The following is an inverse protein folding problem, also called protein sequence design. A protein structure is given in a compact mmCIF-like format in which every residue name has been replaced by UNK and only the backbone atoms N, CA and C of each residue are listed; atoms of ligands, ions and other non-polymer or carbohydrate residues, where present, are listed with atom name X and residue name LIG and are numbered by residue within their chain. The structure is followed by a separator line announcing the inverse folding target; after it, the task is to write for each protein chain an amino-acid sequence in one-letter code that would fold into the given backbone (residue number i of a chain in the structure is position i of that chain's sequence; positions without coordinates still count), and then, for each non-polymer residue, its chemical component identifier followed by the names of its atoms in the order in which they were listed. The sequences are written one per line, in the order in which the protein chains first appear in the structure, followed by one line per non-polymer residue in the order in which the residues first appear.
data_IF_000024295869
#
_entry.id   IF_000024295869
#
_cell.length_a   1.000
_cell.length_b   1.000
_cell.length_c   1.000
_cell.angle_alpha   90.00
_cell.angle_beta   90.00
_cell.angle_gamma   90.00
#
_symmetry.space_group_name_H-M   'P 1'
#
loop_
_entity.id
_entity.type
_entity.pdbx_description
1 polymer ?
#
# COMPACT_ATOMS: atom_id res chain seq x y z
N UNK A 1 -11.70 21.67 -10.94
CA UNK A 1 -11.76 21.84 -9.60
C UNK A 1 -10.31 21.99 -9.20
N UNK A 2 -9.39 22.08 -9.96
CA UNK A 2 -7.92 22.64 -9.72
C UNK A 2 -8.12 24.42 -9.49
N UNK A 3 -8.78 24.95 -10.18
CA UNK A 3 -9.11 26.20 -10.25
C UNK A 3 -9.29 26.45 -9.11
N UNK A 4 -10.71 25.90 -8.59
CA UNK A 4 -10.75 26.53 -7.10
C UNK A 4 -10.05 26.17 -5.89
N UNK A 5 -9.23 24.71 -6.19
CA UNK A 5 -8.00 25.17 -5.01
C UNK A 5 -7.24 25.77 -5.26
N UNK A 6 -6.73 26.65 -6.62
CA UNK A 6 -5.59 27.23 -6.90
C UNK A 6 -6.58 28.88 -5.89
N UNK A 7 -7.92 29.13 -6.28
CA UNK A 7 -8.76 30.28 -5.45
C UNK A 7 -8.64 29.87 -3.92
N UNK A 8 -8.86 28.90 -3.52
CA UNK A 8 -8.72 28.90 -2.05
C UNK A 8 -7.55 29.11 -1.40
N UNK A 9 -6.17 28.58 -1.83
CA UNK A 9 -5.09 29.10 -1.71
C UNK A 9 -4.97 30.08 -1.76
N UNK A 10 -5.06 31.41 -3.29
CA UNK A 10 -4.89 32.70 -3.34
C UNK A 10 -5.62 33.33 -1.61
N UNK A 11 -6.58 33.04 -1.45
CA UNK A 11 -7.74 34.00 -0.93
C UNK A 11 -7.74 33.12 0.49
N UNK A 12 -6.81 32.17 1.33
CA UNK A 12 -7.12 31.89 2.24
C UNK A 12 -8.04 31.13 2.88
N UNK A 13 -9.12 30.70 2.09
CA UNK A 13 -10.41 29.96 2.61
C UNK A 13 -10.33 28.42 2.91
N UNK A 14 -10.75 27.97 4.23
CA UNK A 14 -10.59 26.56 4.46
C UNK A 14 -11.53 25.77 3.38
N UNK A 15 -10.89 25.00 2.76
CA UNK A 15 -11.60 23.66 2.06
C UNK A 15 -12.55 23.37 2.37
N UNK A 16 -12.84 22.93 3.62
CA UNK A 16 -13.52 22.26 4.39
C UNK A 16 -15.29 22.96 3.96
N UNK A 17 -15.19 24.13 3.98
CA UNK A 17 -16.17 24.72 3.36
C UNK A 17 -16.47 24.69 2.17
N UNK A 18 -16.24 23.78 1.37
CA UNK A 18 -16.24 23.49 0.38
C UNK A 18 -16.73 21.72 -0.19
N UNK A 19 -16.21 21.08 1.14
CA UNK A 19 -16.26 19.55 1.30
C UNK A 19 -17.81 19.06 0.66
N UNK A 20 -18.75 18.93 0.77
CA UNK A 20 -19.72 18.55 0.52
C UNK A 20 -20.01 18.87 -1.15
N UNK A 21 -19.75 20.14 -1.63
CA UNK A 21 -19.63 20.65 -2.41
C UNK A 21 -18.59 19.53 -3.86
N UNK A 22 -17.13 18.84 -3.22
CA UNK A 22 -16.44 18.67 -4.09
C UNK A 22 -16.91 16.94 -3.67
N UNK A 23 -17.33 16.34 -2.92
CA UNK A 23 -17.93 14.92 -2.68
C UNK A 23 -18.74 14.47 -4.08
N UNK A 24 -20.31 15.65 -3.74
CA UNK A 24 -21.27 15.26 -4.88
C UNK A 24 -20.41 15.40 -6.13
N UNK A 25 -19.68 16.46 -6.40
CA UNK A 25 -18.82 16.26 -7.56
C UNK A 25 -17.82 15.14 -8.15
N UNK A 26 -17.16 14.68 -6.83
CA UNK A 26 -16.39 13.62 -6.82
C UNK A 26 -17.23 12.22 -7.71
N UNK A 27 -18.30 11.28 -6.42
CA UNK A 27 -19.05 10.84 -7.04
C UNK A 27 -19.71 10.71 -8.06
N UNK A 28 -20.20 12.28 -8.84
CA UNK A 28 -21.09 12.29 -9.99
C UNK A 28 -19.92 12.21 -11.36
N UNK A 29 -18.17 12.30 -11.09
CA UNK A 29 -17.50 12.62 -12.08
C UNK A 29 -16.96 11.29 -12.02
N UNK A 30 -15.92 10.79 -11.06
CA UNK A 30 -15.16 9.90 -10.69
C UNK A 30 -16.07 8.63 -11.11
N UNK A 31 -15.44 7.94 -11.60
CA UNK A 31 -15.36 6.26 -11.99
C UNK A 31 -14.24 5.19 -11.49
N UNK A 32 -14.02 5.24 -9.76
CA UNK A 32 -13.13 3.93 -10.07
C UNK A 32 -12.51 2.81 -10.89
N UNK A 33 -13.62 2.46 -11.70
CA UNK A 33 -13.75 1.14 -12.35
C UNK A 33 -12.63 1.34 -13.31
N UNK A 34 -13.14 3.04 -14.10
CA UNK A 34 -12.93 3.50 -15.48
C UNK A 34 -11.58 4.52 -15.37
N UNK A 35 -11.24 4.77 -13.97
CA UNK A 35 -10.04 5.61 -13.83
C UNK A 35 -8.89 5.52 -14.30
N UNK A 36 -8.25 6.64 -15.35
CA UNK A 36 -7.19 6.83 -16.00
C UNK A 36 -6.26 7.17 -14.72
N UNK A 37 -5.08 7.06 -15.16
CA UNK A 37 -3.53 6.89 -14.59
C UNK A 37 -3.07 8.55 -14.69
N UNK A 38 -3.58 9.48 -15.59
CA UNK A 38 -3.70 10.95 -15.45
C UNK A 38 -4.10 11.43 -14.83
N UNK A 39 -5.87 11.11 -14.60
CA UNK A 39 -6.73 11.76 -13.82
C UNK A 39 -6.12 11.28 -12.23
N UNK A 40 -5.73 9.84 -11.90
CA UNK A 40 -5.64 9.54 -10.45
C UNK A 40 -4.90 10.16 -10.06
N UNK A 41 -3.79 10.45 -10.51
CA UNK A 41 -2.71 11.40 -10.27
C UNK A 41 -3.02 12.93 -10.41
N UNK A 42 -4.01 13.41 -10.33
CA UNK A 42 -4.46 15.10 -10.25
C UNK A 42 -5.71 14.87 -9.03
N UNK A 43 -6.24 13.64 -8.67
CA UNK A 43 -7.04 13.61 -7.93
C UNK A 43 -6.56 13.80 -6.39
N UNK A 44 -5.57 13.35 -6.04
CA UNK A 44 -5.31 13.12 -4.68
C UNK A 44 -5.12 14.45 -4.14
N UNK A 45 -4.38 15.46 -4.55
CA UNK A 45 -4.65 16.76 -3.84
C UNK A 45 -5.58 17.21 -3.53
N UNK A 46 -6.92 17.49 -4.19
CA UNK A 46 -8.17 18.09 -4.33
C UNK A 46 -8.69 17.23 -3.26
N UNK A 47 -8.86 15.79 -3.31
CA UNK A 47 -9.19 15.27 -2.03
C UNK A 47 -8.90 15.55 -0.62
N UNK A 48 -7.60 15.88 -0.58
CA UNK A 48 -6.47 16.11 0.46
C UNK A 48 -7.20 17.66 1.03
N UNK A 49 -7.45 18.46 0.07
CA UNK A 49 -7.69 19.77 0.26
C UNK A 49 -8.99 20.42 0.56
N UNK A 50 -10.35 19.23 -0.40
CA UNK A 50 -11.43 19.50 0.57
C UNK A 50 -11.76 18.17 1.87
N UNK A 51 -11.26 17.85 2.45
CA UNK A 51 -10.90 17.23 3.59
C UNK A 51 -11.90 16.06 3.03
N UNK A 52 -11.88 15.17 1.99
CA UNK A 52 -12.25 14.15 1.87
C UNK A 52 -11.61 13.00 1.56
N UNK A 53 -11.63 12.27 2.77
CA UNK A 53 -10.78 11.27 3.34
C UNK A 53 -11.06 10.04 2.83
N UNK A 54 -12.63 10.02 2.22
CA UNK A 54 -12.75 8.25 1.51
C UNK A 54 -12.22 8.56 0.44
N UNK A 55 -12.08 9.40 -0.67
CA UNK A 55 -11.92 9.97 -1.82
C UNK A 55 -10.34 9.70 -1.72
N UNK A 56 -9.62 10.46 -0.97
CA UNK A 56 -8.10 10.36 -1.13
C UNK A 56 -7.60 9.16 -0.55
N UNK A 57 -8.14 8.50 0.21
CA UNK A 57 -7.57 6.92 0.58
C UNK A 57 -8.16 6.12 -0.75
N UNK A 58 -8.83 6.55 -1.78
CA UNK A 58 -9.62 5.54 -2.52
C UNK A 58 -8.37 5.20 -3.94
N UNK A 59 -7.96 7.22 -3.87
CA UNK A 59 -7.12 7.67 -5.06
C UNK A 59 -5.92 7.35 -4.84
N UNK A 60 -5.03 7.13 -3.74
CA UNK A 60 -3.84 6.91 -3.23
C UNK A 60 -3.58 5.47 -2.98
N UNK A 61 -5.13 4.78 -2.73
CA UNK A 61 -4.41 2.84 -2.88
C UNK A 61 -4.51 2.87 -4.44
N UNK A 62 -5.55 3.28 -5.17
CA UNK A 62 -5.60 2.68 -6.51
C UNK A 62 -4.51 3.10 -7.40
N UNK A 63 -3.81 4.21 -7.20
CA UNK A 63 -2.43 4.91 -7.59
C UNK A 63 -1.18 3.84 -7.09
N UNK A 64 -1.33 2.92 -6.00
CA UNK A 64 -0.32 2.38 -5.55
C UNK A 64 -0.08 0.74 -6.32
N UNK A 65 -1.83 0.15 -6.15
CA UNK A 65 -2.30 -0.87 -7.28
C UNK A 65 -1.80 -0.71 -8.77
N UNK A 66 -2.41 0.63 -9.37
CA UNK A 66 -2.76 0.05 -10.64
C UNK A 66 -1.32 1.27 -11.13
N UNK A 67 -0.92 1.94 -11.09
CA UNK A 67 0.10 2.52 -11.72
C UNK A 67 1.36 2.03 -11.77
N UNK A 68 1.86 1.99 -13.13
CA UNK A 68 3.27 1.34 -13.74
C UNK A 68 4.43 2.48 -13.14
N UNK A 69 5.31 1.82 -12.68
CA UNK A 69 6.59 2.39 -12.44
C UNK A 69 6.64 3.32 -11.11
N UNK A 70 7.02 4.49 -11.50
CA UNK A 70 7.42 5.60 -10.02
C UNK A 70 6.26 6.21 -10.47
N UNK A 71 5.34 6.53 -8.93
CA UNK A 71 4.23 7.28 -9.02
C UNK A 71 4.96 8.75 -9.09
N UNK A 72 3.89 9.92 -9.46
CA UNK A 72 4.37 11.10 -9.57
C UNK A 72 3.20 11.95 -9.47
N UNK A 73 2.88 13.14 -8.86
CA UNK A 73 1.66 13.82 -8.92
C UNK A 73 1.90 14.38 -9.95
N UNK A 74 0.37 14.47 -10.79
CA UNK A 74 0.51 15.84 -11.98
C UNK A 74 -0.64 16.85 -11.48
N UNK A 75 0.23 17.92 -11.81
CA UNK A 75 -0.50 19.60 -11.24
C UNK A 75 -0.87 20.02 -12.84
N UNK A 76 -1.83 20.92 -12.77
CA UNK A 76 -2.12 21.67 -14.20
C UNK A 76 -1.11 22.62 -13.92
N UNK A 77 -0.74 22.76 -15.67
CA UNK A 77 0.18 23.63 -15.97
C UNK A 77 -0.07 25.04 -15.64
N UNK A 78 0.82 25.80 -14.99
CA UNK A 78 0.99 27.10 -14.56
C UNK A 78 0.10 27.18 -12.62
N UNK A 79 -0.11 25.67 -12.23
CA UNK A 79 -0.45 25.72 -10.63
C UNK A 79 0.98 26.52 -10.14
N UNK A 80 0.67 27.32 -9.21
CA UNK A 80 1.86 27.90 -8.17
C UNK A 80 0.95 27.92 -7.14
N UNK A 81 1.36 27.85 -5.93
CA UNK A 81 1.01 27.07 -4.63
C UNK A 81 2.08 28.86 -3.95
N UNK A 82 1.12 29.45 -3.59
CA UNK A 82 1.50 30.99 -3.46
C UNK A 82 1.14 31.46 -1.76
N UNK A 83 0.45 30.62 -1.47
CA UNK A 83 -0.14 31.25 0.49
C UNK A 83 -0.39 30.38 0.79
N UNK A 84 -0.85 29.02 1.31
CA UNK A 84 -1.25 27.83 1.69
C UNK A 84 0.20 27.31 2.27
N UNK A 85 1.36 27.57 3.01
CA UNK A 85 2.56 27.09 3.50
C UNK A 85 2.09 25.50 4.05
N UNK A 86 1.04 25.22 4.00
CA UNK A 86 1.04 23.78 3.87
C UNK A 86 2.12 23.17 2.35
N UNK A 87 2.78 22.87 2.64
CA UNK A 87 3.93 21.89 1.48
C UNK A 87 2.60 20.75 1.72
N UNK A 88 2.36 20.75 0.34
CA UNK A 88 1.27 20.57 -0.27
C UNK A 88 1.43 19.03 0.50
N UNK A 89 0.29 17.74 0.83
CA UNK A 89 1.06 16.75 1.41
C UNK A 89 1.65 15.87 0.68
N UNK A 90 2.85 15.62 1.03
CA UNK A 90 4.15 14.71 0.24
C UNK A 90 2.80 13.29 0.62
N UNK A 91 2.41 13.05 -0.51
CA UNK A 91 1.61 11.57 -0.17
C UNK A 91 2.33 11.11 -1.25
N UNK A 92 3.21 11.56 -2.68
CA UNK A 92 4.35 10.64 -3.40
C UNK A 92 5.21 9.72 -2.75
N UNK A 93 5.87 10.59 -1.99
CA UNK A 93 7.05 9.52 -1.53
C UNK A 93 6.22 8.19 -0.14
N UNK A 94 5.17 8.48 0.74
CA UNK A 94 4.80 7.32 1.06
C UNK A 94 3.68 5.98 0.21
N UNK A 95 3.23 6.95 -0.94
CA UNK A 95 3.18 5.92 -1.69
C UNK A 95 3.37 5.18 -2.62
N UNK A 96 4.81 5.71 -2.85
CA UNK A 96 6.18 5.18 -3.57
C UNK A 96 6.57 4.19 -2.70
N UNK A 97 6.68 4.21 -1.44
CA UNK A 97 7.13 3.58 -0.43
C UNK A 97 6.47 2.21 0.35
N UNK A 98 5.03 2.85 0.01
CA UNK A 98 4.04 1.13 0.34
C UNK A 98 4.17 0.25 -0.99
N UNK A 99 4.25 0.89 -2.67
CA UNK A 99 4.44 0.25 -3.57
C UNK A 99 5.84 -0.25 -3.38
N UNK A 100 6.64 0.00 -3.22
CA UNK A 100 8.18 -0.76 -2.83
C UNK A 100 7.93 -2.02 -1.91
N UNK A 101 6.91 -1.80 -1.36
CA UNK A 101 6.47 -2.81 -0.19
C UNK A 101 5.36 -4.09 -0.47
N UNK A 102 4.90 -3.55 -1.60
CA UNK A 102 4.38 -4.51 -2.65
C UNK A 102 5.10 -5.49 -3.40
N UNK A 103 5.82 -4.54 -4.25
CA UNK A 103 7.05 -5.28 -4.78
C UNK A 103 7.77 -6.70 -3.45
N UNK A 104 7.76 -6.43 -2.43
CA UNK A 104 8.72 -6.85 -1.26
C UNK A 104 7.89 -7.96 -0.82
N UNK A 105 6.46 -8.03 -1.15
CA UNK A 105 5.30 -8.91 -0.26
C UNK A 105 5.17 -10.01 -1.70
N UNK A 106 5.13 -9.74 -3.20
CA UNK A 106 4.62 -10.26 -4.10
C UNK A 106 6.47 -11.58 -3.95
N UNK A 107 7.77 -10.56 -3.76
CA UNK A 107 8.75 -11.44 -4.18
C UNK A 107 8.89 -12.50 -2.68
N UNK A 108 8.60 -12.01 -1.98
CA UNK A 108 8.55 -12.97 -0.80
C UNK A 108 7.90 -14.52 -0.82
N UNK A 109 6.77 -13.97 -1.38
CA UNK A 109 5.59 -15.15 -1.72
C UNK A 109 6.25 -15.71 -2.95
N UNK A 110 6.85 -15.49 -3.82
CA UNK A 110 7.41 -16.84 -4.89
C UNK A 110 8.40 -16.99 -4.33
N UNK A 111 9.67 -16.24 -3.26
CA UNK A 111 10.82 -17.03 -2.68
C UNK A 111 10.78 -18.32 -2.01
N UNK A 112 10.06 -17.62 -0.70
CA UNK A 112 10.05 -18.34 0.66
C UNK A 112 9.74 -19.70 0.42
N UNK A 113 8.89 -20.22 -0.22
CA UNK A 113 8.81 -21.73 -0.21
C UNK A 113 9.79 -22.38 -1.19
N UNK A 114 10.28 -21.69 -2.06
CA UNK A 114 11.01 -22.67 -2.88
C UNK A 114 12.06 -22.46 -2.68
N UNK A 115 13.12 -21.04 -1.84
CA UNK A 115 14.07 -20.78 -1.05
C UNK A 115 14.41 -21.96 0.11
N UNK A 116 13.20 -22.16 0.79
CA UNK A 116 13.56 -23.32 1.88
C UNK A 116 13.95 -24.72 1.00
N UNK A 117 13.29 -25.57 -0.01
CA UNK A 117 13.30 -26.27 -0.72
C UNK A 117 15.31 -25.99 -1.39
N UNK A 118 15.65 -25.06 -2.22
CA UNK A 118 16.57 -24.64 -1.97
C UNK A 118 17.94 -24.85 -1.20
N UNK A 119 17.94 -23.95 -0.41
CA UNK A 119 18.67 -24.00 1.58
C UNK A 119 18.65 -25.85 1.63
N UNK A 120 17.60 -26.79 1.45
CA UNK A 120 17.80 -27.92 2.08
C UNK A 120 18.44 -28.86 1.20
N UNK A 121 18.21 -28.73 -0.27
CA UNK A 121 19.41 -29.24 -1.29
C UNK A 121 18.82 -30.97 -1.03
N UNK A 122 17.89 -31.56 -0.58
CA UNK A 122 17.58 -33.15 -0.21
C UNK A 122 16.38 -32.92 -0.45
N UNK A 123 16.06 -34.09 -0.81
CA UNK A 123 14.55 -35.02 -0.78
C UNK A 123 14.72 -36.87 -0.63
N UNK A 124 13.94 -37.21 -0.06
CA UNK A 124 13.77 -38.67 -0.11
C UNK A 124 13.92 -39.11 -1.85
N UNK A 125 13.67 -38.34 -2.48
CA UNK A 125 13.30 -38.61 -4.24
C UNK A 125 14.24 -37.95 -4.94
N UNK A 126 15.37 -37.57 -4.36
CA UNK A 126 16.56 -36.54 -4.98
C UNK A 126 15.86 -35.59 -6.72
N UNK A 127 14.94 -35.47 -6.41
CA UNK A 127 13.76 -34.61 -7.57
C UNK A 127 13.82 -33.30 -7.10
N UNK A 128 14.90 -32.65 -6.03
CA UNK A 128 14.79 -31.08 -5.45
C UNK A 128 15.13 -29.92 -6.71
N UNK A 129 15.84 -30.31 -7.42
CA UNK A 129 16.54 -29.71 -8.80
C UNK A 129 15.69 -29.58 -10.07
N UNK A 130 14.76 -30.53 -10.20
CA UNK A 130 13.47 -30.53 -11.17
C UNK A 130 12.79 -29.84 -10.87
N UNK A 131 11.75 -29.79 -9.31
CA UNK A 131 11.38 -29.17 -8.69
C UNK A 131 11.44 -27.57 -8.64
N UNK A 132 12.39 -26.98 -8.55
CA UNK A 132 12.88 -25.62 -8.82
C UNK A 132 12.80 -25.18 -10.01
N UNK A 133 13.36 -25.66 -10.95
CA UNK A 133 13.49 -25.80 -12.40
C UNK A 133 12.10 -25.50 -12.90
N UNK A 134 11.19 -26.34 -12.44
CA UNK A 134 9.32 -26.39 -12.92
C UNK A 134 9.60 -25.34 -12.38
N UNK A 135 9.60 -24.85 -11.08
CA UNK A 135 8.76 -23.73 -10.21
C UNK A 135 9.19 -22.39 -11.10
N UNK A 136 9.88 -22.13 -11.22
CA UNK A 136 10.85 -20.99 -12.40
C UNK A 136 10.47 -20.97 -13.56
N UNK A 137 10.40 -22.20 -14.20
CA UNK A 137 9.77 -22.50 -15.73
C UNK A 137 8.28 -21.47 -15.21
N UNK A 138 7.20 -21.71 -14.65
CA UNK A 138 5.96 -22.06 -14.38
C UNK A 138 5.97 -20.30 -13.81
N UNK A 139 6.55 -19.75 -13.20
CA UNK A 139 7.26 -18.15 -12.80
C UNK A 139 6.95 -17.67 -14.24
N UNK A 140 8.02 -17.83 -14.85
CA UNK A 140 8.51 -17.63 -16.38
C UNK A 140 7.36 -17.00 -16.93
N UNK A 141 6.61 -18.40 -17.36
CA UNK A 141 5.71 -18.46 -18.59
C UNK A 141 4.43 -17.71 -17.62
N UNK A 142 4.40 -17.10 -16.62
CA UNK A 142 3.27 -16.23 -15.89
C UNK A 142 3.82 -15.37 -16.52
N UNK A 143 5.11 -14.45 -17.20
CA UNK A 143 5.30 -13.34 -17.34
C UNK A 143 5.36 -12.36 -16.03
N UNK A 144 5.76 -12.67 -14.43
CA UNK A 144 5.51 -12.03 -13.30
C UNK A 144 6.87 -12.25 -12.67
N UNK A 145 7.91 -13.21 -13.87
CA UNK A 145 8.89 -13.45 -13.20
C UNK A 145 10.16 -13.06 -14.65
N UNK A 146 11.47 -12.38 -14.11
CA UNK A 146 11.87 -11.68 -12.60
C UNK A 146 11.38 -10.51 -12.31
N UNK A 147 10.78 -10.54 -10.97
CA UNK A 147 9.72 -9.28 -10.65
C UNK A 147 10.57 -8.30 -10.69
N UNK A 148 12.23 -8.17 -11.16
CA UNK A 148 12.58 -6.57 -11.06
C UNK A 148 12.67 -6.00 -11.88
N UNK A 149 12.13 -6.83 -13.43
CA UNK A 149 12.26 -6.06 -14.72
C UNK A 149 10.65 -5.78 -15.27
N UNK A 150 9.90 -6.65 -14.10
CA UNK A 150 8.17 -6.92 -14.65
C UNK A 150 7.93 -5.27 -13.95
N UNK A 151 7.88 -5.30 -12.61
CA UNK A 151 7.64 -4.29 -11.79
C UNK A 151 7.74 -3.04 -12.47
N UNK A 152 8.88 -3.00 -13.16
CA UNK A 152 8.85 -1.16 -13.13
C UNK A 152 7.70 -1.00 -14.58
N UNK A 153 7.48 -1.59 -15.09
CA UNK A 153 6.56 -1.79 -16.72
C UNK A 153 5.10 -2.25 -16.27
N UNK A 154 4.79 -2.96 -15.09
CA UNK A 154 3.66 -2.90 -14.73
C UNK A 154 2.93 -2.90 -13.30
N UNK A 155 1.97 -2.37 -13.43
CA UNK A 155 0.78 -2.38 -12.01
C UNK A 155 0.87 -3.38 -11.02
N UNK A 156 1.08 -3.33 -9.97
CA UNK A 156 0.81 -4.35 -8.90
C UNK A 156 -0.07 -5.64 -9.01
N UNK A 157 -1.75 -4.82 -9.82
CA UNK A 157 -2.61 -5.70 -9.99
C UNK A 157 -2.11 -6.36 -11.11
N UNK A 158 -1.57 -6.23 -12.42
CA UNK A 158 -1.69 -6.87 -13.09
C UNK A 158 0.20 -7.96 -12.74
N UNK A 159 0.61 -7.97 -12.25
CA UNK A 159 1.40 -9.10 -11.65
C UNK A 159 0.66 -9.99 -11.01
N UNK A 160 -0.54 -9.40 -10.30
CA UNK A 160 -1.36 -10.08 -9.28
C UNK A 160 -1.97 -11.42 -10.19
N UNK A 161 -2.22 -10.52 -10.74
CA UNK A 161 -3.24 -11.05 -12.34
C UNK A 161 -2.45 -12.63 -13.30
N UNK A 162 -1.37 -12.04 -13.62
CA UNK A 162 -0.43 -12.66 -14.18
C UNK A 162 -0.39 -14.22 -12.91
N UNK A 163 0.31 -13.86 -11.71
CA UNK A 163 0.31 -14.73 -10.50
C UNK A 163 -0.92 -15.74 -10.20
N UNK A 164 -1.81 -15.15 -10.59
CA UNK A 164 -3.17 -16.05 -10.51
C UNK A 164 -3.22 -17.70 -11.49
N UNK A 165 -2.80 -17.08 -12.83
CA UNK A 165 -2.24 -18.29 -13.49
C UNK A 165 -0.83 -18.84 -13.46
N UNK A 166 -0.32 -19.03 -12.54
CA UNK A 166 0.57 -20.31 -11.50
C UNK A 166 0.27 -21.22 -11.42
N UNK A 167 0.61 -22.41 -11.99
CA UNK A 167 0.29 -23.88 -11.76
C UNK A 167 1.17 -24.88 -11.79
N UNK A 168 1.72 -25.78 -11.12
CA UNK A 168 2.63 -26.52 -11.58
C UNK A 168 2.34 -27.63 -10.95
N UNK A 169 2.77 -28.80 -11.97
CA UNK A 169 2.05 -30.28 -11.27
C UNK A 169 3.57 -30.60 -10.67
N UNK A 170 3.09 -31.12 -9.86
CA UNK A 170 4.39 -31.77 -8.65
C UNK A 170 4.99 -32.82 -9.29
N UNK A 171 6.05 -32.78 -9.05
CA UNK A 171 7.63 -33.99 -9.80
C UNK A 171 7.33 -34.88 -8.87
N UNK A 172 6.73 -35.44 -7.99
CA UNK A 172 6.84 -36.82 -7.24
C UNK A 172 5.56 -36.70 -6.72
N UNK A 173 5.03 -37.55 -6.06
CA UNK A 173 3.38 -38.23 -4.95
C UNK A 173 3.93 -38.36 -4.58
N UNK A 174 5.37 -39.16 -3.88
CA UNK A 174 5.20 -39.55 -2.39
C UNK A 174 6.27 -38.37 -2.00
N UNK A 175 7.27 -37.62 -2.21
CA UNK A 175 7.98 -36.85 -1.55
C UNK A 175 7.10 -35.53 -0.85
N UNK A 176 6.69 -35.15 0.39
CA UNK A 176 6.17 -34.27 1.19
C UNK A 176 6.96 -32.87 0.58
N UNK A 177 8.00 -32.85 0.06
CA UNK A 177 8.47 -31.32 -0.43
C UNK A 177 8.43 -31.26 -1.80
N UNK A 178 8.19 -32.39 -2.34
CA UNK A 178 8.19 -32.33 -4.33
C UNK A 178 7.12 -32.58 -4.59
N UNK A 179 5.83 -32.90 -3.79
CA UNK A 179 4.60 -33.13 -3.87
C UNK A 179 3.69 -31.97 -3.58
N UNK A 180 4.02 -30.96 -2.70
CA UNK A 180 3.77 -29.69 -2.11
C UNK A 180 2.47 -28.98 -3.68
N UNK A 181 1.84 -28.90 -3.29
CA UNK A 181 1.09 -27.91 -4.08
C UNK A 181 1.74 -26.60 -3.73
N UNK A 182 1.88 -26.00 -4.88
CA UNK A 182 3.21 -24.69 -5.26
C UNK A 182 2.71 -23.58 -5.12
N UNK A 183 0.90 -23.59 -5.96
CA UNK A 183 0.08 -22.88 -6.14
C UNK A 183 -0.17 -21.81 -4.42
N UNK A 184 -0.59 -22.51 -3.55
CA UNK A 184 -1.37 -21.94 -2.53
C UNK A 184 0.30 -21.33 -1.79
N UNK A 185 1.57 -21.20 -1.69
CA UNK A 185 1.56 -20.18 -1.36
C UNK A 185 1.67 -18.64 -2.08
N UNK A 186 1.45 -19.00 -3.46
CA UNK A 186 1.49 -17.53 -4.31
C UNK A 186 -0.08 -17.52 -4.42
N UNK A 187 -0.79 -18.58 -4.21
CA UNK A 187 -2.41 -17.54 -3.70
C UNK A 187 -2.53 -17.04 -2.86
N UNK A 188 -1.72 -17.56 -1.13
CA UNK A 188 -1.42 -16.28 -0.18
C UNK A 188 -0.82 -15.39 0.07
N UNK A 189 0.43 -15.35 -1.01
CA UNK A 189 1.25 -13.68 -1.40
C UNK A 189 -0.11 -13.18 -2.23
N UNK A 190 -0.59 -13.54 -3.45
CA UNK A 190 -1.94 -12.57 -4.01
C UNK A 190 -2.96 -12.10 -3.09
N UNK A 191 -3.35 -12.71 -2.26
CA UNK A 191 -4.26 -12.35 -0.94
C UNK A 191 -3.14 -11.26 -0.22
N UNK A 192 -2.67 -11.79 0.33
CA UNK A 192 -1.66 -11.13 1.38
C UNK A 192 -1.52 -9.45 1.27
N UNK A 193 -0.96 -9.42 -0.07
CA UNK A 193 -0.82 -8.46 -1.17
C UNK A 193 -1.86 -7.35 -1.62
N UNK A 194 -2.97 -7.98 -2.31
CA UNK A 194 -3.95 -7.61 -2.61
C UNK A 194 -4.91 -6.52 -1.45
N UNK A 195 -4.40 -7.44 -0.25
CA UNK A 195 -5.27 -6.33 0.97
C UNK A 195 -4.13 -5.87 1.65
N UNK A 196 -3.29 -5.69 1.20
CA UNK A 196 -1.92 -4.95 2.09
C UNK A 196 -2.51 -3.65 2.54
N UNK A 197 -2.71 -2.57 1.72
CA UNK A 197 -3.08 -0.84 1.88
C UNK A 197 -4.43 -0.58 1.58
N UNK A 198 -4.57 0.17 2.12
CA UNK A 198 -6.35 1.03 2.43
C UNK A 198 -5.98 2.02 1.37
N UNK A 199 -4.96 2.92 0.85
CA UNK A 199 -5.08 4.22 1.12
C UNK A 199 -4.15 4.86 1.91
N UNK A 200 -3.71 6.05 1.98
CA UNK A 200 -3.44 7.02 3.03
C UNK A 200 -4.65 7.70 3.58
N UNK A 201 -4.45 7.45 5.00
CA UNK A 201 -5.58 8.58 5.65
C UNK A 201 -5.42 10.14 6.48
N UNK A 202 -5.94 10.37 5.91
CA UNK A 202 -5.68 12.33 6.59
C UNK A 202 -5.64 12.39 7.59
N UNK A 203 -7.03 11.57 8.73
CA UNK A 203 -6.34 11.72 9.94
C UNK A 203 -5.54 11.56 10.78
N UNK A 204 -4.86 10.12 9.85
CA UNK A 204 -3.58 9.68 10.86
C UNK A 204 -2.44 10.30 10.57
N UNK A 205 -2.58 11.41 9.09
CA UNK A 205 -1.44 11.94 8.89
C UNK A 205 -2.03 13.53 9.66
N UNK A 206 -2.39 13.75 10.19
CA UNK A 206 -3.10 14.79 10.77
C UNK A 206 -2.97 14.69 12.42
N UNK A 207 -2.85 13.50 12.68
CA UNK A 207 -2.89 13.37 14.27
C UNK A 207 -1.36 12.80 14.92
N UNK A 208 -0.31 12.93 13.58
CA UNK A 208 1.15 12.10 13.96
C UNK A 208 1.43 13.46 13.46
N UNK A 209 1.59 14.44 13.22
CA UNK A 209 1.79 15.93 12.84
C UNK A 209 2.14 16.40 14.77
N UNK A 210 3.05 16.93 15.04
CA UNK A 210 3.39 17.48 16.19
C UNK A 210 3.35 18.64 16.21
N UNK A 211 1.95 18.65 17.45
CA UNK A 211 1.66 20.01 17.79
C UNK A 211 2.05 20.72 18.83
N UNK A 212 2.87 22.14 18.71
CA UNK A 212 3.53 22.83 19.14
C UNK A 212 2.73 22.73 21.19
N UNK A 213 1.52 22.67 20.51
CA UNK A 213 0.87 22.44 22.42
C UNK A 213 0.67 21.15 23.28
N UNK A 214 0.73 19.78 22.56
CA UNK A 214 0.26 19.11 23.02
C UNK A 214 2.00 18.62 23.91
N UNK A 215 1.48 17.96 25.12
CA UNK A 215 2.44 17.26 26.25
C UNK A 215 3.24 15.88 25.08
N UNK A 216 4.05 15.39 25.07
CA UNK A 216 4.74 14.25 24.54
C UNK A 216 3.54 12.98 24.70
N UNK A 217 2.97 13.29 26.29
CA UNK A 217 2.34 11.62 26.79
C UNK A 217 1.32 12.35 25.73
N UNK A 218 0.53 12.73 25.59
CA UNK A 218 -0.48 12.81 24.99
C UNK A 218 -0.55 12.64 23.33
N UNK A 219 0.44 13.01 22.87
CA UNK A 219 0.82 13.33 21.36
C UNK A 219 1.52 11.46 21.59
N UNK A 220 1.73 10.69 21.95
CA UNK A 220 2.10 8.94 21.91
C UNK A 220 0.62 8.38 22.08
N UNK A 221 -0.20 8.84 23.35
CA UNK A 221 -1.64 8.07 23.62
C UNK A 221 -2.25 8.36 22.36
N UNK A 222 -2.72 9.56 21.51
CA UNK A 222 -3.53 9.28 20.14
C UNK A 222 -2.80 8.97 19.27
N UNK A 223 -1.71 8.13 19.30
CA UNK A 223 -0.95 7.31 17.92
C UNK A 223 -1.03 6.28 18.14
N UNK A 224 -1.02 5.74 19.44
CA UNK A 224 -1.15 4.52 19.83
C UNK A 224 -2.33 3.38 19.14
N UNK A 225 -2.18 2.10 18.40
CA UNK A 225 -3.37 1.77 18.53
C UNK A 225 -4.32 1.05 19.41
N UNK A 226 -5.42 1.13 19.45
CA UNK A 226 -6.32 1.54 20.55
C UNK A 226 -6.95 -0.63 20.49
N UNK A 227 -6.64 -1.23 20.94
CA UNK A 227 -7.55 -2.45 20.92
C UNK A 227 -6.67 -3.20 20.09
N UNK A 228 -5.60 -2.99 19.69
CA UNK A 228 -5.04 -3.85 18.16
C UNK A 228 -5.71 -2.98 17.08
N UNK A 229 -6.21 -1.77 17.51
CA UNK A 229 -7.09 -1.38 15.87
C UNK A 229 -6.24 -0.20 15.89
N UNK A 230 -5.67 0.19 14.51
CA UNK A 230 -5.13 1.23 13.96
C UNK A 230 -5.95 2.92 13.48
N UNK A 231 -7.22 2.05 13.26
CA UNK A 231 -8.02 3.32 12.70
C UNK A 231 -9.43 3.56 13.62
N UNK A 232 -9.20 3.34 14.90
CA UNK A 232 -9.97 3.99 15.90
C UNK A 232 -10.64 5.22 15.88
N UNK A 233 -9.54 6.29 15.36
CA UNK A 233 -9.65 7.66 15.29
C UNK A 233 -9.46 8.09 14.24
N UNK A 234 -10.22 7.16 13.23
CA UNK A 234 -9.85 7.42 11.84
C UNK A 234 -11.13 7.34 11.38
N UNK A 235 -11.99 8.33 10.34
CA UNK A 235 -13.19 7.89 9.43
C UNK A 235 -13.24 7.22 8.43
N UNK A 236 -12.40 6.44 8.00
CA UNK A 236 -11.80 5.30 7.32
C UNK A 236 -11.08 4.16 7.89
N UNK A 237 -12.26 2.91 7.87
CA UNK A 237 -11.83 1.73 8.31
C UNK A 237 -10.05 1.55 7.49
N UNK A 238 -8.80 1.16 8.39
CA UNK A 238 -7.77 0.88 7.75
C UNK A 238 -6.62 -0.31 9.16
N UNK A 239 -5.58 -1.00 7.86
CA UNK A 239 -4.57 -1.62 9.03
C UNK A 239 -3.23 -0.75 9.36
N UNK A 240 -2.36 -1.22 9.78
CA UNK A 240 -1.32 -1.20 10.30
C UNK A 240 -0.49 -0.15 8.61
N UNK A 241 -0.73 -0.91 7.67
CA UNK A 241 0.27 -0.34 6.92
C UNK A 241 -0.56 1.12 6.45
N UNK A 242 -1.70 1.14 6.56
CA UNK A 242 -2.57 2.67 6.32
C UNK A 242 -1.95 3.67 7.17
N UNK A 243 -2.17 3.39 8.30
CA UNK A 243 -1.29 4.16 9.78
C UNK A 243 -0.07 4.55 9.22
N UNK A 244 1.04 4.01 8.92
CA UNK A 244 2.20 3.48 8.87
C UNK A 244 2.74 4.44 7.96
N UNK A 245 2.14 4.70 6.52
CA UNK A 245 2.62 4.88 5.58
C UNK A 245 2.19 6.56 5.82
N UNK A 246 0.90 6.88 6.22
CA UNK A 246 0.45 8.29 6.43
C UNK A 246 0.90 8.88 7.95
N UNK A 247 2.27 8.31 8.49
CA UNK A 247 2.94 9.15 9.25
C UNK A 247 3.53 10.00 9.01
N UNK A 248 3.34 11.41 9.83
CA UNK A 248 4.09 12.77 9.65
C UNK A 248 4.99 12.81 11.05
N UNK A 249 5.11 12.21 11.81
CA UNK A 249 5.65 12.33 12.94
C UNK A 249 7.65 12.18 12.73
N UNK A 250 7.94 12.05 13.83
CA UNK A 250 9.25 11.73 14.17
C UNK A 250 9.29 10.02 13.99
N UNK A 251 10.36 9.33 13.51
CA UNK A 251 10.53 7.95 13.04
C UNK A 251 10.62 7.50 14.05
N UNK A 252 11.87 7.83 14.96
CA UNK A 252 11.57 6.66 16.31
C UNK A 252 10.25 6.91 17.14
N UNK A 253 9.68 7.87 17.12
CA UNK A 253 8.35 7.51 17.86
C UNK A 253 7.82 6.45 17.22
N UNK A 254 7.48 6.62 15.94
CA UNK A 254 6.84 5.14 14.99
C UNK A 254 7.49 4.06 15.15
N UNK A 255 8.36 4.12 14.77
CA UNK A 255 9.49 3.07 15.28
C UNK A 255 9.03 2.33 16.88
N UNK A 256 9.05 2.86 17.97
CA UNK A 256 8.51 2.33 19.02
C UNK A 256 7.20 2.19 19.34
N UNK A 257 6.24 2.95 18.93
CA UNK A 257 4.65 2.16 18.52
C UNK A 257 4.58 1.02 18.38
N UNK A 258 4.95 0.62 16.95
CA UNK A 258 5.18 -0.54 16.00
C UNK A 258 6.23 -1.70 17.20
N UNK A 259 6.93 -1.38 17.84
CA UNK A 259 7.70 -2.40 18.54
C UNK A 259 6.84 -2.79 19.86
N UNK A 260 5.91 -1.58 20.47
CA UNK A 260 5.04 -2.00 21.98
C UNK A 260 3.83 -2.89 20.90
N UNK A 261 3.26 -2.65 20.19
CA UNK A 261 2.08 -3.19 19.64
C UNK A 261 2.46 -4.84 19.29
N UNK A 262 3.90 -4.85 18.69
CA UNK A 262 4.06 -6.44 18.60
C UNK A 262 4.52 -7.20 19.72
N UNK A 263 4.81 -6.59 20.86
CA UNK A 263 5.20 -7.48 21.98
C UNK A 263 3.90 -7.76 22.98
N UNK A 264 3.04 -6.25 22.63
CA UNK A 264 1.57 -6.72 23.23
C UNK A 264 0.61 -7.79 22.22
N UNK A 265 0.63 -8.31 20.96
CA UNK A 265 0.16 -9.25 20.14
C UNK A 265 1.12 -10.48 20.36
N UNK A 266 2.67 -10.77 20.65
CA UNK A 266 2.92 -11.98 21.15
C UNK A 266 2.21 -12.55 22.59
N UNK A 267 2.59 -11.17 22.98
CA UNK A 267 1.81 -11.65 24.53
C UNK A 267 0.44 -12.37 25.11
N UNK A 268 -0.60 -11.18 24.09
CA UNK A 268 -1.89 -12.16 23.81
C UNK A 268 -1.98 -13.67 23.47
N UNK A 269 -1.02 -13.77 22.01
CA UNK A 269 -0.87 -15.13 21.21
C UNK A 269 -1.12 -16.37 21.93
N UNK A 270 0.34 -16.03 22.94
CA UNK A 270 0.67 -17.06 23.97
C UNK A 270 -0.22 -17.22 24.97
N UNK A 271 -0.75 -16.78 25.41
CA UNK A 271 -2.28 -16.55 26.54
C UNK A 271 -3.16 -17.00 26.29
#
# INVERSE_FOLDING_TARGET
MWHIVRTGDKFLFDGEILRDFFVKWYEKNVDMEELEEEEARTLALPCFVFDYVQGFAEITKWLVYNYPGHIKEKRPVHFNWEHQHLAPPDFVGPINAVRGRLKSLIHRGMWDGIGDLLKRRSCSCGRWETTAGRYFAELVRTEAFPLEDTYAKSSANDILGRLKYFRMIPTSSSCPHCSRKWEIPIKEAIEKTQYYFNGLCIDCMDRSMAKRESSDVDYWKHNEPMEGRWDKHCRIKHGEPTWYASWRGRDETRQKLIKEHRKEKRARDDS
#
